data_IF_113635271522
#
_entry.id   IF_113635271522
#
_cell.length_a   1.000
_cell.length_b   1.000
_cell.length_c   1.000
_cell.angle_alpha   90.00
_cell.angle_beta   90.00
_cell.angle_gamma   90.00
#
_symmetry.space_group_name_H-M   'P 1'
#
loop_
_entity.id
_entity.type
_entity.pdbx_description
1 polymer ?
#
# COMPACT_ATOMS: atom_id res chain seq x y z
N UNK A 1 42.39 6.60 26.69
CA UNK A 1 41.48 6.20 27.00
C UNK A 1 39.89 6.38 26.87
N UNK A 2 40.27 7.59 25.79
CA UNK A 2 38.95 8.42 25.36
C UNK A 2 38.38 8.27 24.07
N UNK A 3 39.65 8.77 23.18
CA UNK A 3 39.93 8.48 21.73
C UNK A 3 39.22 7.27 20.82
N UNK A 4 39.70 6.13 21.58
CA UNK A 4 39.02 5.04 21.23
C UNK A 4 37.65 4.78 21.21
N UNK A 5 36.81 5.39 21.94
CA UNK A 5 35.36 5.43 22.45
C UNK A 5 34.63 6.55 21.17
N UNK A 6 35.15 7.09 20.57
CA UNK A 6 34.62 8.41 19.55
C UNK A 6 34.81 7.79 18.09
N UNK A 7 36.34 6.95 18.21
CA UNK A 7 36.38 6.09 17.05
C UNK A 7 35.32 5.43 16.68
N UNK A 8 34.80 4.00 17.61
CA UNK A 8 33.70 3.14 17.88
C UNK A 8 32.26 4.14 17.30
N UNK A 9 32.23 5.32 17.89
CA UNK A 9 30.80 5.80 17.87
C UNK A 9 30.87 6.78 16.26
N UNK A 10 31.78 6.88 15.54
CA UNK A 10 32.20 7.28 14.17
C UNK A 10 31.62 5.89 13.22
N UNK A 11 32.28 4.94 13.62
CA UNK A 11 32.10 3.31 12.61
C UNK A 11 30.21 3.29 13.03
N UNK A 12 29.76 3.24 13.66
CA UNK A 12 28.19 3.43 13.51
C UNK A 12 27.34 4.25 13.11
N UNK A 13 28.20 5.57 12.64
CA UNK A 13 27.31 6.14 12.16
C UNK A 13 27.23 6.16 10.60
N UNK A 14 28.59 5.25 10.12
CA UNK A 14 28.72 5.30 8.61
C UNK A 14 28.08 3.69 8.56
N UNK A 15 27.30 2.81 9.53
CA UNK A 15 26.72 1.95 9.23
C UNK A 15 25.01 2.77 9.21
N UNK A 16 24.60 3.14 9.40
CA UNK A 16 23.46 4.47 9.19
C UNK A 16 23.10 4.82 7.52
N UNK A 17 23.81 3.34 6.53
CA UNK A 17 22.99 3.29 5.40
C UNK A 17 21.56 2.83 5.65
N UNK A 18 20.94 4.36 5.41
CA UNK A 18 19.34 4.12 5.92
C UNK A 18 18.78 2.42 5.08
N UNK A 19 18.28 1.50 5.61
CA UNK A 19 17.67 0.57 5.35
C UNK A 19 16.64 0.89 4.35
N UNK A 20 16.30 0.03 3.26
CA UNK A 20 15.98 0.47 2.22
C UNK A 20 14.42 0.03 3.14
N UNK A 21 14.14 0.67 2.74
CA UNK A 21 12.29 0.95 3.80
C UNK A 21 11.78 0.25 3.60
N UNK A 22 11.59 -0.63 2.40
CA UNK A 22 10.79 -1.87 1.62
C UNK A 22 11.05 -3.71 1.90
N UNK A 23 12.00 -3.56 2.26
CA UNK A 23 13.08 -5.04 2.90
C UNK A 23 11.89 -5.67 3.43
N UNK A 24 11.30 -5.40 4.04
CA UNK A 24 10.62 -6.22 5.97
C UNK A 24 9.15 -6.66 5.14
N UNK A 25 8.02 -6.06 4.36
CA UNK A 25 6.85 -5.98 5.20
C UNK A 25 5.75 -6.98 3.49
N UNK A 26 6.45 -7.48 2.37
CA UNK A 26 6.05 -8.34 1.27
C UNK A 26 5.12 -7.45 0.81
N UNK A 27 4.84 -5.97 0.60
CA UNK A 27 4.21 -5.54 -0.28
C UNK A 27 5.11 -3.95 -0.49
N UNK A 28 5.04 -3.39 -1.79
CA UNK A 28 5.54 -1.94 -1.97
C UNK A 28 4.50 -0.82 -1.82
N UNK A 29 4.87 0.37 -0.86
CA UNK A 29 3.66 1.05 -1.14
C UNK A 29 4.14 1.94 -2.32
N UNK A 30 2.13 2.51 -3.04
CA UNK A 30 2.69 3.72 -3.88
C UNK A 30 2.48 4.43 -3.71
N UNK A 31 2.82 5.80 -4.29
CA UNK A 31 2.11 7.31 -4.13
C UNK A 31 0.55 7.53 -4.53
N UNK A 32 -0.29 7.98 -3.79
CA UNK A 32 -1.27 8.57 -3.74
C UNK A 32 -1.89 9.21 -5.47
N UNK A 33 -0.98 9.92 -6.04
CA UNK A 33 -1.12 10.48 -7.37
C UNK A 33 -0.67 9.34 -8.10
N UNK A 34 -0.59 8.20 -7.97
CA UNK A 34 -0.05 7.30 -9.40
C UNK A 34 -0.90 7.09 -10.40
N UNK A 35 -1.30 7.20 -11.65
CA UNK A 35 -1.77 7.02 -12.55
C UNK A 35 -2.21 5.65 -12.30
N UNK A 36 -2.04 4.93 -12.33
CA UNK A 36 -1.90 3.11 -11.78
C UNK A 36 -2.75 3.16 -10.88
N UNK A 37 -2.90 3.67 -9.87
CA UNK A 37 -3.56 3.97 -8.63
C UNK A 37 -4.61 4.51 -8.61
N UNK A 38 -4.74 5.69 -9.36
CA UNK A 38 -5.97 6.47 -9.63
C UNK A 38 -6.88 5.59 -10.33
N UNK A 39 -6.60 4.51 -11.08
CA UNK A 39 -7.27 3.67 -12.45
C UNK A 39 -7.91 2.56 -11.20
N UNK A 40 -6.95 2.15 -10.60
CA UNK A 40 -7.46 0.71 -10.03
C UNK A 40 -8.71 1.12 -8.95
N UNK A 41 -8.28 2.35 -7.96
CA UNK A 41 -9.46 3.04 -7.18
C UNK A 41 -10.87 2.82 -8.28
N UNK A 42 -10.74 3.58 -9.32
CA UNK A 42 -11.82 3.92 -10.06
C UNK A 42 -12.80 2.66 -10.44
N UNK A 43 -11.87 1.21 -10.83
CA UNK A 43 -11.95 0.12 -11.19
C UNK A 43 -12.80 -0.68 -9.99
N UNK A 44 -12.49 -0.55 -8.79
CA UNK A 44 -12.70 -0.66 -7.33
C UNK A 44 -14.05 -0.19 -7.19
N UNK A 45 -14.33 0.97 -7.03
CA UNK A 45 -15.58 1.98 -6.89
C UNK A 45 -16.80 1.55 -8.00
N UNK A 46 -16.20 1.57 -9.60
CA UNK A 46 -17.32 0.71 -10.43
C UNK A 46 -17.73 -0.57 -9.92
N UNK A 47 -16.72 -1.51 -9.49
CA UNK A 47 -17.38 -2.62 -9.20
C UNK A 47 -18.27 -2.78 -8.28
N UNK A 48 -17.98 -2.00 -6.62
CA UNK A 48 -18.58 -1.45 -5.77
C UNK A 48 -19.83 -1.19 -5.96
N UNK A 49 -20.25 -0.17 -6.55
CA UNK A 49 -21.84 0.54 -7.26
C UNK A 49 -22.33 -0.72 -8.08
N UNK A 50 -21.70 -1.24 -8.62
CA UNK A 50 -22.16 -2.57 -10.05
C UNK A 50 -22.80 -3.24 -8.88
N UNK A 51 -22.35 -3.89 -7.88
CA UNK A 51 -23.02 -4.97 -6.99
C UNK A 51 -23.07 -4.52 -6.08
N UNK A 52 -24.03 -3.33 -5.41
CA UNK A 52 -24.50 -2.29 -4.56
C UNK A 52 -26.72 -3.11 -4.55
N UNK A 53 -26.30 -3.99 -3.89
CA UNK A 53 -27.45 -4.23 -3.39
C UNK A 53 -28.75 -3.46 -2.73
N UNK A 54 -28.01 -2.19 -1.52
CA UNK A 54 -28.88 -1.69 -0.61
C UNK A 54 -28.03 -0.34 -0.70
N UNK A 55 -28.52 0.92 -0.60
CA UNK A 55 -27.44 1.74 -0.25
C UNK A 55 -27.40 2.75 -0.66
N UNK A 56 -25.86 3.76 -0.17
CA UNK A 56 -25.40 5.20 -1.30
C UNK A 56 -24.73 4.62 -2.51
N UNK A 57 -24.56 4.93 -3.38
CA UNK A 57 -23.26 4.77 -4.42
C UNK A 57 -22.25 5.14 -3.91
N UNK A 58 -21.35 4.58 -4.49
CA UNK A 58 -20.04 5.19 -3.82
C UNK A 58 -19.14 6.45 -4.92
N UNK A 59 -18.47 7.34 -4.51
CA UNK A 59 -17.71 7.95 -5.01
C UNK A 59 -16.26 8.07 -4.66
N UNK A 60 -15.56 7.89 -5.50
CA UNK A 60 -13.87 7.95 -5.34
C UNK A 60 -13.58 9.72 -4.85
N UNK A 61 -13.28 9.81 -3.39
CA UNK A 61 -12.90 11.06 -2.58
C UNK A 61 -11.53 11.31 -2.92
N UNK A 62 -10.89 10.29 -2.04
CA UNK A 62 -9.03 10.63 -1.65
C UNK A 62 -8.53 9.56 -1.55
N UNK A 63 -7.62 8.89 -1.92
CA UNK A 63 -6.87 7.57 -1.39
C UNK A 63 -5.55 8.19 -0.37
N UNK A 64 -5.16 7.64 0.68
CA UNK A 64 -4.78 8.17 1.73
C UNK A 64 -3.27 7.23 1.73
N UNK A 65 -3.59 5.86 1.55
CA UNK A 65 -2.28 4.84 1.59
C UNK A 65 -2.59 3.90 0.33
N UNK A 66 -1.52 3.48 -0.18
CA UNK A 66 -1.50 2.42 -1.42
C UNK A 66 -0.41 1.44 -1.14
N UNK A 67 -0.92 -0.34 -0.80
CA UNK A 67 -0.03 -1.02 -0.69
C UNK A 67 -0.04 -2.02 -1.62
N UNK A 68 0.65 -2.45 -2.41
CA UNK A 68 0.76 -3.59 -3.63
C UNK A 68 1.29 -5.33 -2.73
N UNK A 69 0.37 -5.86 -2.76
CA UNK A 69 0.77 -6.80 -2.27
C UNK A 69 1.31 -7.51 -3.69
N UNK A 70 2.24 -8.76 -3.56
CA UNK A 70 2.55 -9.30 -4.90
C UNK A 70 1.90 -10.59 -4.42
N UNK A 71 1.28 -11.38 -5.21
CA UNK A 71 0.24 -12.63 -5.12
C UNK A 71 0.73 -13.45 -5.86
N UNK A 72 1.43 -14.88 -4.88
CA UNK A 72 1.75 -15.67 -5.90
C UNK A 72 0.99 -16.58 -6.22
N UNK A 73 1.20 -17.64 -7.32
CA UNK A 73 1.69 -17.89 -8.69
C UNK A 73 2.25 -16.43 -9.47
N UNK A 74 1.13 -15.42 -9.31
CA UNK A 74 1.27 -14.47 -10.34
C UNK A 74 0.33 -13.57 -10.26
N UNK A 75 0.23 -12.00 -9.95
CA UNK A 75 -0.80 -11.19 -9.88
C UNK A 75 -0.42 -10.47 -8.53
N UNK A 76 -0.96 -9.08 -8.69
CA UNK A 76 -0.92 -8.08 -7.56
C UNK A 76 -2.26 -7.80 -6.85
N UNK A 77 -1.80 -7.52 -5.02
CA UNK A 77 -3.03 -7.27 -4.81
C UNK A 77 -3.28 -5.83 -4.39
N UNK A 78 -3.67 -4.63 -4.66
CA UNK A 78 -4.06 -3.63 -4.08
C UNK A 78 -4.85 -3.46 -2.71
N UNK A 79 -4.49 -3.01 -2.18
CA UNK A 79 -5.09 -2.39 -0.43
C UNK A 79 -5.01 -0.96 -0.62
N UNK A 80 -6.11 -0.30 -0.52
CA UNK A 80 -6.28 1.01 -1.18
C UNK A 80 -6.67 1.47 0.56
N UNK A 81 -6.63 2.96 1.23
CA UNK A 81 -6.90 3.65 2.86
C UNK A 81 -7.48 4.77 1.98
N UNK A 82 -8.65 5.28 2.49
CA UNK A 82 -9.52 6.64 2.31
C UNK A 82 -10.11 6.60 3.72
N UNK A 83 -9.65 7.92 4.38
CA UNK A 83 -10.04 8.75 5.18
C UNK A 83 -11.83 8.99 5.38
N UNK A 84 -12.40 8.12 4.56
CA UNK A 84 -14.06 8.70 4.65
C UNK A 84 -14.47 6.85 4.01
N UNK A 85 -15.17 6.51 5.32
CA UNK A 85 -15.80 4.96 4.94
C UNK A 85 -15.09 4.41 4.07
N UNK A 86 -14.34 3.52 5.31
CA UNK A 86 -13.33 2.03 5.48
C UNK A 86 -13.64 1.40 3.72
N UNK A 87 -13.00 1.73 2.67
CA UNK A 87 -12.77 0.85 1.75
C UNK A 87 -11.78 -0.58 2.26
N UNK A 88 -12.64 -0.70 3.43
CA UNK A 88 -11.79 -2.17 4.02
C UNK A 88 -11.78 -3.01 2.91
N UNK A 89 -10.44 -3.52 2.73
CA UNK A 89 -10.19 -4.56 1.59
C UNK A 89 -11.39 -4.78 0.73
N UNK A 90 -11.05 -4.77 -1.00
CA UNK A 90 -11.69 -5.04 -1.95
C UNK A 90 -11.09 -6.57 -1.74
N UNK A 91 -12.27 -7.58 -1.15
CA UNK A 91 -11.78 -9.02 -1.59
C UNK A 91 -12.05 -8.94 -3.28
N UNK A 92 -11.21 -8.24 -4.35
CA UNK A 92 -10.46 -9.03 -4.91
C UNK A 92 -9.99 -10.26 -5.30
N UNK A 93 -9.25 -10.99 -3.97
CA UNK A 93 -9.38 -12.31 -4.07
C UNK A 93 -10.23 -13.34 -4.28
N UNK A 94 -11.24 -12.91 -3.59
CA UNK A 94 -12.12 -13.54 -3.91
C UNK A 94 -13.48 -13.17 -4.82
N UNK A 95 -13.50 -12.69 -5.34
CA UNK A 95 -13.98 -12.52 -6.72
C UNK A 95 -13.30 -12.46 -8.11
N UNK A 96 -12.14 -13.15 -7.87
CA UNK A 96 -11.13 -13.59 -8.79
C UNK A 96 -10.87 -14.93 -9.07
N UNK A 97 -11.67 -16.09 -7.89
CA UNK A 97 -11.66 -17.37 -7.67
C UNK A 97 -12.81 -17.90 -8.08
N UNK A 98 -13.92 -17.27 -8.97
CA UNK A 98 -14.76 -17.92 -9.72
C UNK A 98 -14.86 -17.99 -10.95
#
# INVERSE_FOLDING_TARGET
>A
MKSLVLLLCFAQLWSCQSAPQGAGLGFRELACDDPETEHVALIAVDYLNKHLLQGFRQILNQIDKVKVWSRRPFGEVYELENNGTYFKLVEISRAQNV
#
